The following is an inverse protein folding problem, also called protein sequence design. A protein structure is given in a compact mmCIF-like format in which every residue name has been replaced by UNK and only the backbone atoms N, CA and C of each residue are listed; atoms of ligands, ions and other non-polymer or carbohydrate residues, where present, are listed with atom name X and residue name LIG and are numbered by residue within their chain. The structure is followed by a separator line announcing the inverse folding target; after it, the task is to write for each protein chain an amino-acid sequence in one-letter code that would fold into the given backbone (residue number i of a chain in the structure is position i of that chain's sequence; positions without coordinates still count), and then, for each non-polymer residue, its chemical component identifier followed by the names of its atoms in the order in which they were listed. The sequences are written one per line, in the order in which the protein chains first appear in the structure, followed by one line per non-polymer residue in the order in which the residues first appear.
data_IF_752883915193
#
_entry.id   IF_752883915193
#
_cell.length_a   1.000
_cell.length_b   1.000
_cell.length_c   1.000
_cell.angle_alpha   90.00
_cell.angle_beta   90.00
_cell.angle_gamma   90.00
#
_symmetry.space_group_name_H-M   'P 1'
#
loop_
_entity.id
_entity.type
_entity.pdbx_description
1 polymer ?
#
# COMPACT_ATOMS: atom_id res chain seq x y z
N UNK A 1 7.85 -15.95 -4.23
CA UNK A 1 9.43 -16.01 -5.06
C UNK A 1 9.24 -14.97 -5.90
N UNK A 2 10.54 -14.14 -6.38
CA UNK A 2 10.93 -12.71 -6.86
C UNK A 2 10.20 -12.81 -8.07
N UNK A 3 9.73 -12.76 -8.67
CA UNK A 3 9.13 -12.48 -9.88
C UNK A 3 9.28 -10.99 -10.36
N UNK A 4 9.31 -10.10 -9.51
CA UNK A 4 9.70 -9.10 -9.34
C UNK A 4 10.51 -8.32 -8.61
N UNK A 5 11.00 -7.33 -8.83
CA UNK A 5 12.35 -6.37 -8.65
C UNK A 5 11.82 -5.25 -7.22
N UNK A 6 12.69 -4.96 -6.81
CA UNK A 6 12.02 -4.02 -5.75
C UNK A 6 11.73 -2.56 -5.96
N UNK A 7 11.26 -2.09 -7.05
CA UNK A 7 10.44 -0.99 -7.73
C UNK A 7 8.58 -2.20 -7.59
N UNK A 8 8.56 -3.29 -8.26
CA UNK A 8 7.43 -4.12 -8.35
C UNK A 8 7.46 -4.23 -9.87
N UNK A 9 8.88 -4.22 -10.81
CA UNK A 9 8.37 -4.66 -12.22
C UNK A 9 9.23 -5.44 -12.44
N UNK A 10 8.30 -6.53 -13.04
CA UNK A 10 8.30 -7.51 -13.37
C UNK A 10 9.80 -7.92 -13.86
N UNK A 11 10.90 -9.11 -13.40
CA UNK A 11 12.36 -9.59 -13.97
C UNK A 11 12.11 -10.06 -15.31
N UNK A 12 13.35 -10.08 -15.85
CA UNK A 12 13.60 -10.50 -17.87
C UNK A 12 12.80 -11.78 -17.66
N UNK A 13 12.40 -12.89 -16.81
CA UNK A 13 12.36 -14.09 -17.17
C UNK A 13 11.36 -14.66 -15.78
N UNK A 14 10.96 -14.09 -15.78
CA UNK A 14 9.61 -14.70 -14.55
C UNK A 14 8.80 -15.76 -14.69
N UNK A 15 9.50 -16.72 -13.28
CA UNK A 15 8.31 -18.23 -13.54
C UNK A 15 6.84 -17.86 -13.73
N UNK A 16 5.75 -18.28 -14.45
CA UNK A 16 4.86 -17.73 -14.49
C UNK A 16 4.20 -19.48 -14.25
N UNK A 17 2.93 -19.65 -13.50
CA UNK A 17 2.27 -20.75 -13.07
C UNK A 17 1.16 -20.60 -14.01
N UNK A 18 0.25 -21.54 -14.91
CA UNK A 18 -1.05 -22.11 -14.88
C UNK A 18 -2.13 -22.22 -14.05
N UNK A 19 -3.50 -21.81 -13.78
CA UNK A 19 -4.06 -22.01 -13.01
C UNK A 19 -3.97 -23.35 -12.24
N UNK A 20 -3.75 -24.80 -12.58
CA UNK A 20 -3.57 -25.78 -12.40
C UNK A 20 -2.87 -25.83 -11.49
N UNK A 21 -1.47 -24.97 -11.14
CA UNK A 21 -0.14 -25.08 -10.83
C UNK A 21 -0.50 -24.03 -9.23
N UNK A 22 -0.97 -23.45 -9.25
CA UNK A 22 -1.40 -22.35 -8.09
C UNK A 22 -2.26 -23.35 -6.78
N UNK A 23 -1.79 -22.50 -5.74
CA UNK A 23 -2.12 -23.21 -4.54
C UNK A 23 -3.19 -21.82 -3.97
N UNK A 24 -4.03 -22.71 -2.57
CA UNK A 24 -5.03 -21.66 -2.24
C UNK A 24 -4.51 -20.69 -1.16
N UNK A 25 -4.83 -19.77 -0.79
CA UNK A 25 -3.90 -18.38 0.32
C UNK A 25 -2.77 -18.12 0.33
N UNK A 26 -2.32 -18.03 -1.19
CA UNK A 26 -1.50 -17.74 -1.75
C UNK A 26 -1.51 -16.21 -2.68
N UNK A 27 -0.69 -15.31 -2.83
CA UNK A 27 -1.06 -14.06 -3.51
C UNK A 27 -0.48 -14.25 -5.09
N UNK A 28 -0.76 -14.18 -6.22
CA UNK A 28 -0.22 -14.22 -7.46
C UNK A 28 -0.67 -13.13 -8.15
N UNK A 29 0.40 -12.28 -9.17
CA UNK A 29 0.29 -11.67 -10.13
C UNK A 29 -0.32 -12.19 -11.34
N UNK A 30 -1.90 -11.08 -11.87
CA UNK A 30 -2.43 -11.74 -12.48
C UNK A 30 -1.17 -11.37 -14.71
N UNK A 31 -0.82 -12.36 -15.11
CA UNK A 31 -0.78 -12.39 -16.63
C UNK A 31 -1.90 -12.70 -17.71
N UNK A 32 -2.30 -12.02 -18.72
CA UNK A 32 -3.50 -12.18 -18.87
C UNK A 32 -2.80 -12.41 -20.65
N UNK A 33 -3.37 -13.12 -21.53
CA UNK A 33 -3.27 -13.41 -22.44
C UNK A 33 -4.70 -13.50 -23.53
N UNK A 34 -5.51 -12.73 -24.22
CA UNK A 34 -6.49 -12.74 -24.20
C UNK A 34 -6.87 -12.92 -26.16
N UNK A 35 -7.65 -13.36 -27.53
CA UNK A 35 -7.81 -13.43 -28.36
C UNK A 35 -8.26 -12.06 -29.02
N UNK A 36 -8.11 -11.30 -28.19
CA UNK A 36 -8.06 -9.60 -28.84
C UNK A 36 -6.98 -9.23 -28.74
N UNK A 37 -5.77 -9.89 -28.36
CA UNK A 37 -4.65 -9.66 -29.58
C UNK A 37 -3.34 -8.75 -27.65
N UNK A 38 -4.20 -9.22 -26.67
CA UNK A 38 -3.16 -9.21 -25.54
C UNK A 38 -2.65 -10.27 -25.34
N UNK A 39 -1.15 -10.29 -24.84
CA UNK A 39 -0.01 -11.34 -25.09
C UNK A 39 0.48 -11.47 -24.07
N UNK A 40 0.43 -12.35 -22.52
CA UNK A 40 1.40 -12.35 -21.26
C UNK A 40 1.06 -10.30 -20.88
N UNK A 41 -0.12 -9.74 -21.15
CA UNK A 41 -0.40 -8.60 -20.55
C UNK A 41 -0.11 -8.46 -18.88
N UNK A 42 0.50 -8.08 -17.96
CA UNK A 42 0.73 -7.81 -16.64
C UNK A 42 -0.37 -6.43 -16.56
N UNK A 43 -1.62 -6.98 -16.16
CA UNK A 43 -2.47 -6.11 -15.44
C UNK A 43 -2.45 -5.07 -14.33
N UNK A 44 -1.18 -6.07 -13.48
CA UNK A 44 -0.79 -5.13 -12.37
C UNK A 44 -1.69 -5.87 -11.26
N UNK A 45 -2.51 -6.41 -11.26
CA UNK A 45 -3.59 -6.94 -9.75
C UNK A 45 -2.48 -8.06 -9.40
N UNK A 46 -3.19 -8.36 -8.40
CA UNK A 46 -2.75 -9.44 -7.31
C UNK A 46 -3.82 -9.99 -6.65
N UNK A 47 -4.15 -11.51 -6.98
CA UNK A 47 -4.92 -12.02 -6.71
C UNK A 47 -4.59 -13.18 -5.98
N UNK A 48 -5.59 -13.58 -4.92
CA UNK A 48 -5.82 -15.25 -3.85
C UNK A 48 -6.65 -16.18 -4.72
N UNK A 49 -6.46 -17.03 -4.83
CA UNK A 49 -7.59 -18.53 -4.81
C UNK A 49 -8.23 -18.42 -3.22
N UNK A 50 -9.13 -18.72 -3.14
CA UNK A 50 -10.20 -18.90 -2.11
C UNK A 50 -10.73 -20.05 -2.26
N UNK A 51 -11.13 -20.76 -3.35
CA UNK A 51 -11.69 -21.67 -3.38
C UNK A 51 -10.69 -22.20 -5.29
N UNK A 52 -10.20 -23.06 -5.01
CA UNK A 52 -9.24 -23.24 -6.78
C UNK A 52 -10.27 -24.09 -7.37
N UNK A 53 -10.97 -25.25 -6.98
CA UNK A 53 -11.83 -26.25 -7.54
C UNK A 53 -12.83 -25.34 -8.60
N UNK A 54 -13.59 -24.22 -8.14
CA UNK A 54 -14.44 -23.25 -8.31
C UNK A 54 -14.02 -21.71 -8.64
N UNK A 55 -12.65 -21.79 -9.18
CA UNK A 55 -12.04 -21.19 -9.52
C UNK A 55 -12.26 -19.32 -9.01
N UNK A 56 -12.95 -19.91 -7.91
CA UNK A 56 -13.30 -18.38 -7.28
C UNK A 56 -12.13 -17.56 -6.48
N UNK A 57 -11.60 -16.43 -7.12
CA UNK A 57 -10.74 -15.50 -6.65
C UNK A 57 -10.88 -14.21 -5.57
N UNK A 58 -10.21 -13.65 -4.99
CA UNK A 58 -10.71 -11.85 -4.80
C UNK A 58 -9.37 -11.30 -5.30
N UNK A 59 -9.31 -10.00 -5.23
CA UNK A 59 -8.29 -9.41 -5.27
C UNK A 59 -7.32 -8.95 -4.25
N UNK A 60 -6.17 -9.05 -3.91
CA UNK A 60 -5.03 -8.62 -2.74
C UNK A 60 -4.93 -7.19 -2.74
N UNK A 61 -4.38 -6.93 -3.81
CA UNK A 61 -3.59 -5.76 -4.16
C UNK A 61 -2.92 -5.68 -5.38
N UNK A 62 -2.19 -4.80 -5.47
CA UNK A 62 -1.35 -4.39 -6.84
C UNK A 62 0.22 -4.22 -6.73
N UNK A 63 0.93 -4.90 -8.01
CA UNK A 63 2.08 -5.50 -8.12
C UNK A 63 3.33 -4.47 -7.78
N UNK A 64 2.78 -2.96 -8.15
CA UNK A 64 3.39 -1.62 -7.75
C UNK A 64 2.91 -0.76 -6.21
N UNK A 65 1.82 -1.34 -6.13
CA UNK A 65 1.18 -0.47 -4.66
C UNK A 65 1.51 -1.26 -3.43
N UNK A 66 2.74 -1.63 -2.97
CA UNK A 66 3.36 -1.94 -1.70
C UNK A 66 4.16 -1.16 -1.57
N UNK A 67 4.64 -0.77 -0.02
CA UNK A 67 5.32 -0.18 1.15
C UNK A 67 6.41 -1.66 0.93
N UNK A 68 7.71 -1.43 0.79
CA UNK A 68 8.58 -2.42 0.92
C UNK A 68 10.17 -2.03 1.17
N UNK A 69 10.74 -1.26 2.00
CA UNK A 69 11.88 -0.67 2.24
C UNK A 69 13.16 -1.81 2.44
N UNK A 70 12.63 -2.59 3.55
CA UNK A 70 13.57 -3.34 4.39
C UNK A 70 13.19 -4.91 4.00
N UNK A 71 11.84 -5.51 3.19
CA UNK A 71 11.71 -6.62 2.89
C UNK A 71 9.67 -6.97 3.45
N UNK A 72 9.26 -5.48 4.42
CA UNK A 72 8.47 -5.48 4.96
C UNK A 72 6.65 -6.32 4.20
N UNK A 73 7.05 -5.65 2.94
CA UNK A 73 5.69 -6.38 2.08
C UNK A 73 4.43 -5.44 2.24
N UNK A 74 4.36 -4.56 2.65
CA UNK A 74 3.24 -3.80 3.26
C UNK A 74 2.34 -3.54 2.31
N UNK A 75 1.19 -4.23 1.61
CA UNK A 75 0.13 -4.43 0.94
C UNK A 75 -0.69 -3.46 0.81
N UNK A 76 -1.41 -2.56 -0.12
CA UNK A 76 -2.60 -1.78 -0.30
C UNK A 76 -3.53 -2.25 1.12
N UNK A 77 -4.03 -3.78 0.57
CA UNK A 77 -5.06 -3.99 1.38
C UNK A 77 -5.03 -4.53 2.91
N UNK A 78 -3.39 -4.43 3.42
CA UNK A 78 -2.81 -4.97 4.63
C UNK A 78 -3.35 -3.20 5.68
N UNK A 79 -2.73 -2.19 4.77
CA UNK A 79 -3.16 -0.73 5.03
C UNK A 79 -4.33 -0.29 5.23
N UNK A 80 -5.42 -0.62 4.22
CA UNK A 80 -6.49 -0.54 4.08
C UNK A 80 -7.60 -1.12 5.34
N UNK A 81 -6.92 -2.41 5.66
CA UNK A 81 -7.63 -2.88 6.90
C UNK A 81 -7.23 -2.18 8.27
N UNK A 82 -6.21 -1.92 8.21
CA UNK A 82 -5.22 -1.54 9.33
C UNK A 82 -6.33 -0.30 9.76
N UNK A 83 -6.41 0.52 8.77
CA UNK A 83 -6.95 2.01 9.06
C UNK A 83 -8.18 2.03 9.47
N UNK A 84 -9.00 0.74 8.63
CA UNK A 84 -10.65 0.06 8.41
C UNK A 84 -10.52 0.10 10.14
N UNK A 85 -9.96 -0.67 11.08
CA UNK A 85 -10.19 -1.14 12.38
C UNK A 85 -9.78 -0.22 13.04
N UNK A 86 -8.65 0.62 13.32
CA UNK A 86 -8.26 1.85 13.95
C UNK A 86 -9.84 2.52 13.72
N UNK A 87 -10.24 2.97 12.87
CA UNK A 87 -11.65 3.86 12.12
C UNK A 87 -12.49 3.93 13.16
N UNK A 88 -13.02 2.68 13.17
CA UNK A 88 -14.28 1.82 13.86
C UNK A 88 -13.73 1.79 15.30
N UNK A 89 -12.66 1.31 15.84
CA UNK A 89 -12.18 1.45 17.49
C UNK A 89 -11.91 2.67 17.83
N UNK A 90 -11.24 3.81 17.27
CA UNK A 90 -11.87 5.50 17.73
C UNK A 90 -12.40 6.35 17.47
N UNK A 91 -13.60 5.25 16.96
CA UNK A 91 -15.43 6.30 16.12
C UNK A 91 -14.78 7.54 15.57
N UNK A 92 -13.65 7.23 14.63
CA UNK A 92 -12.98 8.25 13.15
C UNK A 92 -13.43 7.97 12.05
N UNK A 93 -13.74 9.09 10.86
CA UNK A 93 -12.79 8.69 9.66
C UNK A 93 -11.36 9.17 9.16
N UNK A 94 -10.88 8.31 8.40
CA UNK A 94 -9.76 8.71 7.71
C UNK A 94 -9.83 8.28 6.12
N UNK A 95 -10.76 9.34 5.24
CA UNK A 95 -11.64 8.96 3.99
C UNK A 95 -9.68 9.64 3.14
N UNK A 96 -8.93 9.85 3.48
CA UNK A 96 -7.77 9.57 2.80
C UNK A 96 -6.62 9.39 3.26
N UNK A 97 -5.09 8.54 3.00
CA UNK A 97 -4.33 8.52 3.77
C UNK A 97 -3.13 8.69 2.77
N UNK A 98 -1.53 8.70 2.92
CA UNK A 98 -0.57 7.99 1.90
C UNK A 98 0.53 7.75 2.86
N UNK A 99 1.51 6.36 2.38
CA UNK A 99 2.25 6.63 3.27
C UNK A 99 4.04 6.36 2.56
N UNK A 100 4.78 6.52 2.98
CA UNK A 100 6.14 6.65 2.59
C UNK A 100 7.40 6.25 3.61
N UNK A 101 8.47 5.54 2.86
CA UNK A 101 9.45 5.33 3.38
C UNK A 101 10.73 6.22 3.43
N UNK A 102 11.04 6.17 4.47
CA UNK A 102 12.10 7.67 4.93
C UNK A 102 13.22 7.34 5.86
N UNK A 103 14.39 7.53 5.33
CA UNK A 103 15.65 7.19 6.37
C UNK A 103 15.27 7.44 8.19
N UNK A 104 15.72 6.86 8.82
CA UNK A 104 16.50 6.80 9.98
C UNK A 104 17.53 6.58 10.27
N UNK A 105 18.78 7.29 11.10
CA UNK A 105 19.89 7.18 11.10
C UNK A 105 20.29 6.10 10.26
N UNK A 106 20.74 4.71 10.73
CA UNK A 106 21.53 3.92 9.86
C UNK A 106 20.08 2.23 9.48
N UNK A 107 18.89 3.08 9.78
CA UNK A 107 17.72 2.43 9.76
C UNK A 107 16.51 2.99 8.87
N UNK A 108 15.34 2.28 8.75
CA UNK A 108 14.13 2.86 8.34
C UNK A 108 13.32 3.38 9.29
N UNK A 109 12.59 4.43 8.60
CA UNK A 109 10.66 4.38 8.97
C UNK A 109 9.65 4.78 8.21
N UNK A 110 8.62 4.29 8.70
CA UNK A 110 7.34 4.67 7.46
C UNK A 110 6.93 5.84 8.28
N UNK A 111 6.58 6.91 7.01
CA UNK A 111 5.97 8.14 7.38
C UNK A 111 4.20 7.83 6.74
N UNK A 112 3.56 8.30 7.63
CA UNK A 112 1.97 7.92 7.08
C UNK A 112 1.84 9.84 7.27
N UNK A 113 0.96 10.33 6.34
CA UNK A 113 0.11 11.08 6.50
C UNK A 113 -1.41 10.99 6.61
N UNK A 114 -2.14 11.29 7.03
CA UNK A 114 -3.35 10.36 6.73
C UNK A 114 -4.42 12.01 7.57
N UNK A 115 -5.66 11.97 6.15
CA UNK A 115 -6.67 12.74 6.53
C UNK A 115 -7.01 12.66 7.81
N UNK A 116 -7.52 13.33 8.34
CA UNK A 116 -8.24 13.26 9.96
C UNK A 116 -9.19 14.48 10.63
N UNK A 117 -10.04 14.80 10.61
CA UNK A 117 -10.75 16.22 10.74
C UNK A 117 -10.72 16.10 12.03
N UNK A 118 -10.90 14.79 12.76
CA UNK A 118 -11.29 14.94 14.03
C UNK A 118 -10.19 15.03 15.05
N UNK A 119 -10.43 15.46 16.47
CA UNK A 119 -9.51 15.00 17.55
C UNK A 119 -8.86 14.45 17.74
N UNK A 120 -7.61 13.73 17.47
CA UNK A 120 -7.28 12.73 17.91
C UNK A 120 -5.52 12.74 18.24
N UNK A 121 -5.32 11.71 19.32
CA UNK A 121 -3.95 12.24 19.80
C UNK A 121 -3.11 11.24 18.58
N UNK A 122 -1.78 11.90 18.12
CA UNK A 122 -1.06 11.13 17.17
C UNK A 122 -0.38 10.11 17.50
N UNK A 123 -0.40 10.05 18.71
CA UNK A 123 0.70 8.82 19.04
C UNK A 123 -0.50 7.57 19.05
N UNK A 124 -1.26 8.11 20.12
CA UNK A 124 -2.25 6.63 19.81
C UNK A 124 -2.81 6.43 18.86
N UNK A 125 -2.77 7.34 17.58
CA UNK A 125 -3.53 6.84 16.40
C UNK A 125 -2.11 5.97 15.57
N UNK A 126 -0.57 6.46 15.13
CA UNK A 126 0.01 5.73 14.94
C UNK A 126 0.24 4.34 15.40
N UNK A 127 0.34 4.41 17.42
CA UNK A 127 0.28 3.13 17.91
C UNK A 127 -0.44 1.96 17.24
N UNK A 128 -1.50 2.73 17.12
CA UNK A 128 -3.04 1.76 16.67
C UNK A 128 -2.81 1.15 14.93
N UNK A 129 -2.56 2.18 14.34
CA UNK A 129 -2.17 1.43 13.12
C UNK A 129 -0.61 0.40 13.10
N UNK A 130 0.20 0.79 13.76
CA UNK A 130 1.33 -0.43 13.97
C UNK A 130 0.87 -1.03 14.46
N UNK A 131 0.09 -1.41 15.56
CA UNK A 131 -0.33 -2.86 16.00
C UNK A 131 -1.15 -3.34 15.23
N UNK A 132 -2.08 -3.27 14.39
CA UNK A 132 -2.49 -3.76 13.58
C UNK A 132 -1.92 -4.37 12.31
N UNK A 133 -1.29 -3.74 11.80
CA UNK A 133 -0.08 -3.61 10.69
C UNK A 133 0.83 -5.37 11.13
N UNK A 134 1.51 -5.13 12.44
CA UNK A 134 2.00 -5.99 13.02
C UNK A 134 0.84 -7.45 13.12
N UNK A 135 -0.27 -7.27 12.98
CA UNK A 135 -1.13 -8.40 13.38
C UNK A 135 -1.52 -9.42 11.84
N UNK A 136 -1.58 -8.15 10.88
CA UNK A 136 -2.41 -8.49 9.48
C UNK A 136 -0.86 -9.10 9.08
N UNK A 137 0.28 -8.45 9.21
CA UNK A 137 1.54 -8.87 8.12
C UNK A 137 2.80 -9.48 8.86
N UNK A 138 2.82 -10.51 8.74
CA UNK A 138 4.14 -11.21 9.73
C UNK A 138 5.61 -10.59 8.98
N UNK A 139 6.13 -10.34 8.16
CA UNK A 139 6.87 -9.80 7.42
C UNK A 139 7.16 -7.87 7.77
N UNK A 140 5.93 -7.51 7.91
CA UNK A 140 5.97 -6.02 9.15
C UNK A 140 6.42 -6.75 10.39
N UNK A 141 5.69 -7.63 10.89
CA UNK A 141 6.06 -7.79 12.07
C UNK A 141 7.42 -8.24 12.68
N UNK A 142 8.25 -8.81 11.92
CA UNK A 142 9.29 -9.01 11.39
C UNK A 142 10.49 -7.58 11.56
N UNK A 143 9.79 -6.75 10.86
CA UNK A 143 10.93 -5.94 10.35
C UNK A 143 10.67 -4.80 11.46
N UNK A 144 9.68 -4.65 11.96
CA UNK A 144 10.12 -3.66 13.18
C UNK A 144 10.25 -3.91 14.56
N UNK A 145 11.01 -5.36 14.15
CA UNK A 145 11.70 -6.06 15.35
C UNK A 145 13.45 -5.54 14.88
N UNK A 146 13.29 -5.85 13.18
CA UNK A 146 14.67 -5.23 12.94
C UNK A 146 15.19 -4.28 12.57
N UNK A 147 14.58 -3.92 11.03
CA UNK A 147 15.69 -2.56 10.16
C UNK A 147 14.35 -1.65 10.33
N UNK A 148 13.30 -1.73 10.31
CA UNK A 148 11.74 -0.77 10.66
C UNK A 148 11.82 -0.28 12.10
N UNK A 149 12.29 0.69 12.39
CA UNK A 149 12.21 1.27 14.22
C UNK A 149 11.64 2.10 14.48
N UNK A 150 10.97 3.15 13.61
CA UNK A 150 10.02 4.14 13.96
C UNK A 150 8.90 4.30 12.83
N UNK A 151 7.89 4.41 13.41
CA UNK A 151 7.03 4.88 12.68
C UNK A 151 6.12 6.01 12.79
N UNK A 152 5.97 7.25 12.03
CA UNK A 152 5.65 8.85 11.95
C UNK A 152 4.25 9.31 11.76
N UNK A 153 3.67 10.11 11.74
CA UNK A 153 2.43 10.40 11.27
C UNK A 153 2.29 11.48 11.23
N UNK A 154 1.96 11.99 10.45
CA UNK A 154 1.07 13.53 10.36
C UNK A 154 -0.13 13.82 9.61
N UNK A 155 -1.18 14.22 10.88
CA UNK A 155 -2.25 14.73 10.48
C UNK A 155 -2.39 16.14 9.35
N UNK A 156 -3.55 15.61 8.47
CA UNK A 156 -3.91 16.89 7.68
C UNK A 156 -5.25 16.90 7.12
N UNK A 157 -5.90 17.43 7.07
CA UNK A 157 -7.20 18.55 6.74
C UNK A 157 -7.66 17.09 5.22
N UNK A 158 -8.75 16.85 5.02
CA UNK A 158 -8.83 15.93 3.64
C UNK A 158 -8.81 16.95 2.71
N UNK A 159 -8.97 18.15 2.79
CA UNK A 159 -9.01 19.25 2.22
C UNK A 159 -7.20 19.54 1.22
N UNK A 160 -6.26 19.21 2.16
CA UNK A 160 -5.43 19.35 1.78
C UNK A 160 -4.66 18.29 0.66
N UNK A 161 -5.43 17.05 0.82
CA UNK A 161 -5.08 16.00 -0.19
C UNK A 161 -6.06 15.99 -1.25
N UNK A 162 -7.39 16.85 -1.11
CA UNK A 162 -8.07 17.16 -2.39
C UNK A 162 -7.19 18.16 -3.51
N UNK A 163 -6.88 18.95 -2.82
CA UNK A 163 -6.26 20.60 -3.07
C UNK A 163 -4.56 19.83 -4.43
N UNK A 164 -4.35 18.84 -3.52
CA UNK A 164 -2.86 18.20 -4.18
C UNK A 164 -3.13 18.03 -5.37
N UNK A 165 -4.28 17.00 -5.42
CA UNK A 165 -4.69 16.15 -6.68
C UNK A 165 -4.86 17.55 -7.71
N UNK A 166 -5.98 18.35 -7.07
CA UNK A 166 -6.22 19.35 -8.17
C UNK A 166 -5.14 20.11 -8.72
N UNK A 167 -4.10 20.44 -7.80
CA UNK A 167 -2.58 21.21 -7.94
C UNK A 167 -1.96 20.07 -9.30
N UNK A 168 -2.32 18.76 -9.53
CA UNK A 168 -1.93 17.78 -10.77
C UNK A 168 -2.54 17.84 -11.42
N UNK A 169 -3.85 18.35 -11.61
CA UNK A 169 -4.97 18.35 -12.74
C UNK A 169 -5.69 17.24 -12.95
N UNK A 170 -5.89 16.59 -11.75
CA UNK A 170 -6.42 15.23 -11.21
C UNK A 170 -7.41 15.60 -10.34
N UNK A 171 -8.53 16.60 -11.34
CA UNK A 171 -10.02 16.60 -11.02
C UNK A 171 -11.25 15.38 -11.15
N UNK A 172 -11.45 15.64 -10.56
CA UNK A 172 -13.20 14.11 -10.41
C UNK A 172 -13.00 13.08 -9.75
N UNK A 173 -14.05 12.49 -8.98
CA UNK A 173 -14.27 11.83 -7.95
C UNK A 173 -13.43 10.28 -8.32
N UNK A 174 -13.13 10.22 -9.90
CA UNK A 174 -12.48 8.86 -10.19
C UNK A 174 -10.69 8.90 -9.94
N UNK A 175 -10.13 10.12 -9.67
CA UNK A 175 -8.89 9.82 -9.22
C UNK A 175 -8.69 9.90 -7.81
N UNK A 176 -8.06 8.30 -7.06
CA UNK A 176 -7.88 8.21 -6.04
C UNK A 176 -6.39 8.66 -5.47
N UNK A 177 -5.72 8.88 -4.17
CA UNK A 177 -4.85 9.26 -3.86
C UNK A 177 -3.91 8.07 -4.33
N UNK A 178 -2.77 8.03 -3.94
CA UNK A 178 -1.69 7.04 -3.84
C UNK A 178 -1.70 7.10 -2.46
N UNK A 179 -1.71 5.37 -2.72
CA UNK A 179 -1.30 5.20 -0.99
C UNK A 179 0.09 4.90 -0.93
N UNK A 180 1.11 4.79 -1.67
CA UNK A 180 2.51 4.62 -1.49
C UNK A 180 2.98 5.94 -2.10
N UNK A 181 3.52 6.85 -1.62
CA UNK A 181 4.91 7.80 -2.43
C UNK A 181 5.86 7.57 -2.28
N UNK A 182 6.52 7.82 -3.63
CA UNK A 182 7.69 7.49 -3.92
C UNK A 182 8.48 9.04 -4.55
N UNK A 183 9.64 8.56 -4.94
CA UNK A 183 10.45 9.95 -5.66
C UNK A 183 10.22 11.05 -5.81
N UNK A 184 9.52 11.68 -7.12
CA UNK A 184 9.48 12.86 -7.19
C UNK A 184 7.64 12.93 -6.91
N UNK A 185 7.24 12.44 -7.12
CA UNK A 185 5.56 12.28 -6.41
C UNK A 185 5.91 12.64 -4.97
N UNK A 186 6.63 11.86 -3.87
CA UNK A 186 6.59 12.07 -2.79
C UNK A 186 7.60 13.61 -2.60
N UNK A 187 8.50 14.01 -2.97
CA UNK A 187 9.00 15.30 -3.29
C UNK A 187 8.08 16.26 -3.52
N UNK A 188 7.19 16.71 -4.59
CA UNK A 188 5.87 17.34 -4.39
C UNK A 188 4.80 17.43 -3.24
N UNK A 189 4.63 16.08 -2.69
CA UNK A 189 3.69 16.33 -1.92
C UNK A 189 4.71 16.96 -0.65
N UNK A 190 5.69 16.28 -0.63
CA UNK A 190 6.54 17.81 0.69
C UNK A 190 6.47 19.03 0.60
N UNK A 191 6.60 19.28 -0.77
CA UNK A 191 6.91 20.54 -1.18
C UNK A 191 5.81 21.18 -0.91
N UNK A 192 4.46 20.63 -1.15
CA UNK A 192 3.15 20.93 -1.32
C UNK A 192 2.71 20.72 0.17
N UNK A 193 2.76 20.27 1.11
CA UNK A 193 2.25 20.10 2.43
C UNK A 193 3.31 21.59 3.17
N UNK A 194 4.20 21.57 2.96
CA UNK A 194 5.04 22.72 3.60
C UNK A 194 4.55 24.07 3.45
N UNK A 195 3.72 24.34 2.31
CA UNK A 195 3.38 25.73 2.26
C UNK A 195 2.07 26.09 2.57
N UNK A 196 1.14 24.75 3.05
CA UNK A 196 -0.11 24.77 2.95
C UNK A 196 -0.40 24.58 4.86
#
# INVERSE_FOLDING_TARGET
ENNFDENGDMIEAPKTLMIHEVEEGKDYAVLISTVAGAWRYLIGDTIRFIDKARAEIIITGRTKHFLSLVGEHLSVDNMNKAIQVVCEDLNISIPEYCVTGVPADNLFAHHWYVACDHVVDEKLLIKKIDDQLILLNDDYAVERKSALKEVHITILSEKTFMSFLESKGKVGGQHKFPRVLKGDLLLDWKNFISIH
#
